data_IF_177946258366
#
_entry.id   IF_177946258366
#
_cell.length_a   1.000
_cell.length_b   1.000
_cell.length_c   1.000
_cell.angle_alpha   90.00
_cell.angle_beta   90.00
_cell.angle_gamma   90.00
#
_symmetry.space_group_name_H-M   'P 1'
#
loop_
_entity.id
_entity.type
_entity.pdbx_description
1 polymer ?
#
# COMPACT_ATOMS: atom_id res chain seq x y z
N UNK A 1 6.04 -11.38 24.46
CA UNK A 1 5.53 -10.26 23.73
C UNK A 1 5.02 -9.41 24.47
N UNK A 2 5.40 -8.50 23.15
CA UNK A 2 4.60 -7.26 23.55
C UNK A 2 3.75 -7.50 23.10
N UNK A 3 2.63 -6.54 23.77
CA UNK A 3 0.90 -5.64 23.10
C UNK A 3 1.13 -5.18 21.61
N UNK A 4 0.72 -5.43 20.62
CA UNK A 4 0.71 -4.97 19.14
C UNK A 4 -0.04 -3.01 19.17
N UNK A 5 0.71 -2.22 19.56
CA UNK A 5 0.08 -0.83 19.76
C UNK A 5 -0.08 -0.67 18.27
N UNK A 6 0.57 -0.65 17.30
CA UNK A 6 0.56 0.10 16.28
C UNK A 6 -0.84 -0.39 15.60
N UNK A 7 -0.82 -1.43 15.55
CA UNK A 7 -2.26 -2.39 14.81
C UNK A 7 -3.61 -2.00 15.66
N UNK A 8 -3.23 -1.81 17.24
CA UNK A 8 -4.63 -1.20 17.63
C UNK A 8 -4.56 0.24 17.48
N UNK A 9 -4.06 1.49 17.30
CA UNK A 9 -4.06 2.32 17.64
C UNK A 9 -4.26 2.54 16.13
N UNK A 10 -3.86 2.28 14.87
CA UNK A 10 -4.04 2.50 13.52
C UNK A 10 -5.19 1.83 13.07
N UNK A 11 -5.91 0.81 13.92
CA UNK A 11 -7.33 0.18 13.65
C UNK A 11 -8.63 1.32 13.77
N UNK A 12 -8.21 1.61 15.26
CA UNK A 12 -8.72 2.79 15.72
C UNK A 12 -9.22 4.05 15.21
N UNK A 13 -8.37 4.57 14.47
CA UNK A 13 -7.75 5.14 13.56
C UNK A 13 -8.79 5.14 12.58
N UNK A 14 -8.81 4.34 11.49
CA UNK A 14 -9.05 3.90 10.66
C UNK A 14 -11.12 3.60 11.07
N UNK A 15 -11.19 3.24 12.05
CA UNK A 15 -12.79 2.92 12.30
C UNK A 15 -13.41 4.64 12.80
N UNK A 16 -12.13 5.40 13.34
CA UNK A 16 -13.21 7.10 13.47
C UNK A 16 -13.46 7.72 12.37
N UNK A 17 -12.11 7.60 11.12
CA UNK A 17 -12.44 8.14 9.91
C UNK A 17 -13.88 7.57 9.14
N UNK A 18 -13.97 6.09 9.25
CA UNK A 18 -14.72 5.82 8.34
C UNK A 18 -16.37 6.24 9.12
N UNK A 19 -16.28 6.09 10.48
CA UNK A 19 -17.29 7.01 10.77
C UNK A 19 -17.26 8.39 10.27
N UNK A 20 -16.45 9.25 10.65
CA UNK A 20 -16.42 10.43 9.56
C UNK A 20 -16.90 10.58 8.44
N UNK A 21 -16.49 9.53 7.35
CA UNK A 21 -16.39 9.55 6.22
C UNK A 21 -18.45 9.26 6.09
N UNK A 22 -18.96 8.31 6.42
CA UNK A 22 -20.22 7.81 6.75
C UNK A 22 -21.26 8.83 7.06
N UNK A 23 -20.47 10.23 8.19
CA UNK A 23 -21.42 11.06 8.64
C UNK A 23 -21.13 12.43 7.57
N UNK A 24 -20.24 12.29 6.72
CA UNK A 24 -19.84 13.52 5.74
C UNK A 24 -21.17 13.16 4.55
N UNK A 25 -21.15 11.99 4.31
CA UNK A 25 -21.65 11.27 3.36
C UNK A 25 -23.20 12.03 3.46
N UNK A 26 -23.55 11.18 5.06
CA UNK A 26 -25.09 11.87 5.22
C UNK A 26 -25.52 13.05 5.42
N UNK A 27 -24.44 14.15 5.76
CA UNK A 27 -24.72 15.89 5.49
C UNK A 27 -24.66 16.06 3.99
N UNK A 28 -23.63 15.26 2.54
CA UNK A 28 -24.27 15.98 1.83
C UNK A 28 -25.40 15.09 0.74
N UNK A 29 -25.20 14.11 1.21
CA UNK A 29 -26.81 13.27 -0.03
C UNK A 29 -27.73 12.60 0.82
N UNK A 30 -28.22 12.87 2.44
CA UNK A 30 -29.03 12.88 2.83
C UNK A 30 -28.69 11.51 3.57
N UNK A 31 -28.05 10.58 3.11
CA UNK A 31 -28.15 9.13 3.29
C UNK A 31 -26.70 8.74 3.52
N UNK A 32 -26.45 8.04 4.41
CA UNK A 32 -25.02 7.50 5.05
C UNK A 32 -24.54 6.66 4.27
N UNK A 33 -25.07 6.01 3.43
CA UNK A 33 -24.93 5.34 2.32
C UNK A 33 -25.25 5.32 0.79
N UNK A 34 -24.36 5.16 -0.16
CA UNK A 34 -24.26 5.74 -1.90
C UNK A 34 -25.42 4.84 -2.21
N UNK A 35 -26.74 4.85 -2.55
CA UNK A 35 -27.82 4.59 -3.08
C UNK A 35 -28.44 5.37 -4.26
N UNK A 36 -27.51 6.25 -4.62
CA UNK A 36 -27.81 6.90 -6.07
C UNK A 36 -26.39 7.72 -6.57
N UNK A 37 -26.13 7.88 -7.67
CA UNK A 37 -27.12 7.26 -8.74
C UNK A 37 -27.11 5.83 -9.04
N UNK A 38 -26.49 4.98 -8.54
CA UNK A 38 -26.01 3.39 -8.45
C UNK A 38 -25.72 3.19 -6.85
N UNK A 39 -25.83 2.03 -6.56
CA UNK A 39 -25.88 1.65 -5.58
C UNK A 39 -24.67 0.84 -5.48
N UNK A 40 -23.71 1.38 -4.56
CA UNK A 40 -22.47 1.34 -4.02
C UNK A 40 -22.38 -0.09 -3.80
N UNK A 41 -22.00 -1.53 -4.29
CA UNK A 41 -21.86 -2.75 -3.46
C UNK A 41 -21.14 -2.78 -2.18
N UNK A 42 -20.15 -2.30 -2.18
CA UNK A 42 -19.07 -1.87 -0.77
C UNK A 42 -20.13 -1.52 0.65
N UNK A 43 -21.08 -1.01 0.39
CA UNK A 43 -22.18 -0.01 1.55
C UNK A 43 -21.00 1.03 2.27
N UNK A 44 -20.93 1.73 1.35
CA UNK A 44 -19.91 3.27 1.52
C UNK A 44 -20.57 4.24 1.26
N UNK A 45 -19.06 5.60 1.00
CA UNK A 45 -19.90 6.81 0.41
C UNK A 45 -19.37 6.95 -0.58
N UNK A 46 -19.51 7.56 -1.35
CA UNK A 46 -19.64 8.07 -3.21
C UNK A 46 -18.24 7.98 -3.03
N UNK A 47 -17.51 8.10 -4.14
CA UNK A 47 -15.99 8.06 -4.96
C UNK A 47 -15.92 10.02 -4.73
N UNK A 48 -16.86 10.36 -4.55
CA UNK A 48 -16.99 12.16 -4.55
C UNK A 48 -16.30 12.59 -3.25
N UNK A 49 -17.26 11.99 -2.25
CA UNK A 49 -17.07 12.21 -0.96
C UNK A 49 -15.95 11.97 -0.42
N UNK A 50 -15.27 10.69 -0.69
CA UNK A 50 -13.82 10.26 -0.61
C UNK A 50 -13.12 10.89 -1.11
N UNK A 51 -13.01 11.98 -2.28
CA UNK A 51 -12.12 12.14 -2.68
C UNK A 51 -11.98 13.92 -1.83
N UNK A 52 -13.38 14.01 -1.81
CA UNK A 52 -13.61 15.38 -0.90
C UNK A 52 -13.15 15.63 0.70
N UNK A 53 -12.45 13.81 1.49
CA UNK A 53 -12.04 13.76 2.30
C UNK A 53 -10.70 13.25 2.11
N UNK A 54 -10.35 13.22 0.87
CA UNK A 54 -8.76 13.03 1.25
C UNK A 54 -8.12 11.40 0.27
N UNK A 55 -9.27 11.12 -0.38
CA UNK A 55 -8.93 10.25 -1.26
C UNK A 55 -7.61 10.42 -2.46
N UNK A 56 -6.78 9.36 -2.60
CA UNK A 56 -5.80 9.71 -4.25
C UNK A 56 -6.47 9.95 -5.14
N UNK A 57 -6.43 11.00 -5.27
CA UNK A 57 -7.07 11.66 -6.68
C UNK A 57 -6.02 13.03 -7.62
N UNK A 58 -5.81 12.16 -9.04
CA UNK A 58 -4.53 12.99 -9.59
C UNK A 58 -5.12 14.52 -10.13
N UNK A 59 -5.85 14.65 -10.38
CA UNK A 59 -6.38 16.12 -10.81
C UNK A 59 -6.37 16.86 -9.18
N UNK A 60 -6.37 16.70 -8.44
CA UNK A 60 -6.33 17.35 -6.85
C UNK A 60 -4.92 17.00 -6.17
N UNK A 61 -3.48 16.61 -6.83
CA UNK A 61 -2.82 16.43 -6.75
C UNK A 61 -1.33 16.74 -7.74
N UNK A 62 -1.95 17.13 -8.96
CA UNK A 62 -1.38 17.70 -9.91
C UNK A 62 -1.65 18.28 -11.09
N UNK A 63 -1.05 19.28 -11.49
CA UNK A 63 -1.46 19.17 -12.73
C UNK A 63 -1.68 18.20 -14.10
N UNK A 64 -2.58 18.28 -14.51
CA UNK A 64 -3.43 17.12 -15.97
C UNK A 64 -3.80 18.25 -17.30
N UNK A 65 -2.67 18.09 -17.77
CA UNK A 65 -2.96 18.65 -19.39
C UNK A 65 -4.22 18.13 -20.34
N UNK A 66 -5.11 19.07 -20.72
CA UNK A 66 -6.61 19.06 -21.17
C UNK A 66 -7.61 18.76 -20.55
N UNK A 67 -7.31 19.09 -18.36
CA UNK A 67 -8.16 18.46 -17.91
C UNK A 67 -8.42 19.72 -16.83
N UNK A 68 -7.11 19.70 -15.86
CA UNK A 68 -6.95 21.39 -15.02
C UNK A 68 -6.61 22.48 -16.18
N UNK A 69 -6.45 22.38 -17.32
CA UNK A 69 -6.59 23.52 -18.14
C UNK A 69 -7.85 24.33 -18.61
N UNK A 70 -8.99 23.66 -18.15
CA UNK A 70 -9.82 23.56 -18.78
C UNK A 70 -10.89 24.25 -17.28
N UNK A 71 -10.85 25.99 -17.28
CA UNK A 71 -11.36 26.14 -16.24
C UNK A 71 -12.67 26.48 -16.03
N UNK A 72 -13.85 25.39 -17.36
CA UNK A 72 -15.21 25.52 -17.31
C UNK A 72 -15.17 24.14 -16.81
N UNK A 73 -14.43 23.74 -17.03
CA UNK A 73 -14.51 22.03 -17.04
C UNK A 73 -15.76 21.66 -15.59
N UNK A 74 -16.87 21.32 -15.45
CA UNK A 74 -17.49 20.79 -14.29
C UNK A 74 -17.84 19.26 -13.75
N UNK A 75 -17.35 19.17 -12.46
CA UNK A 75 -17.20 18.47 -12.14
C UNK A 75 -18.60 17.60 -10.89
N UNK A 76 -18.68 16.04 -10.65
CA UNK A 76 -19.45 15.59 -10.27
C UNK A 76 -19.24 16.20 -8.66
N UNK A 77 -20.00 16.67 -7.92
CA UNK A 77 -20.30 16.94 -7.02
C UNK A 77 -20.50 15.73 -5.85
N UNK A 78 -19.75 16.30 -4.33
CA UNK A 78 -20.25 15.23 -3.09
C UNK A 78 -21.56 14.99 -2.74
N UNK A 79 -22.44 15.89 -3.27
CA UNK A 79 -23.63 16.17 -2.82
C UNK A 79 -24.42 15.81 -4.02
N UNK A 80 -23.66 15.49 -5.34
CA UNK A 80 -24.60 14.75 -6.60
C UNK A 80 -25.33 13.54 -6.04
N UNK A 81 -26.52 13.18 -6.50
CA UNK A 81 -27.34 12.11 -6.19
C UNK A 81 -27.72 11.94 -7.81
N UNK A 82 -27.78 12.42 -8.78
CA UNK A 82 -27.66 12.07 -9.97
C UNK A 82 -26.68 12.66 -10.76
N UNK A 83 -26.52 12.23 -11.97
CA UNK A 83 -25.68 11.90 -13.10
C UNK A 83 -25.29 13.26 -13.68
N UNK A 84 -26.98 14.16 -13.94
CA UNK A 84 -26.91 15.35 -14.36
C UNK A 84 -26.80 17.09 -13.99
N UNK A 85 -26.98 16.62 -12.24
CA UNK A 85 -27.50 17.83 -11.79
C UNK A 85 -26.63 18.56 -10.53
N UNK A 86 -25.61 17.93 -10.38
CA UNK A 86 -24.76 18.69 -9.11
C UNK A 86 -23.51 18.88 -10.00
N UNK A 87 -23.15 19.62 -10.14
CA UNK A 87 -21.37 19.86 -10.34
C UNK A 87 -20.92 20.94 -10.10
N UNK A 88 -19.37 20.89 -10.10
CA UNK A 88 -18.83 22.18 -8.70
C UNK A 88 -17.22 22.01 -9.57
N UNK A 89 -16.87 23.04 -9.43
CA UNK A 89 -15.49 23.18 -9.23
C UNK A 89 -14.44 22.29 -9.00
N UNK A 90 -13.37 21.85 -9.67
CA UNK A 90 -12.30 21.32 -8.88
C UNK A 90 -11.73 21.03 -7.44
N UNK A 91 -11.78 22.59 -7.29
CA UNK A 91 -11.50 23.13 -6.05
C UNK A 91 -12.58 22.55 -4.74
N UNK A 92 -13.87 22.82 -5.07
CA UNK A 92 -15.22 22.35 -4.54
C UNK A 92 -14.64 20.91 -4.32
N UNK A 93 -14.66 19.80 -5.46
CA UNK A 93 -15.01 18.76 -5.01
C UNK A 93 -13.48 18.12 -4.60
N UNK A 94 -12.34 18.61 -4.42
CA UNK A 94 -10.85 17.89 -3.63
C UNK A 94 -10.95 18.49 -2.30
N UNK A 95 -11.67 20.04 -1.79
CA UNK A 95 -11.81 19.97 -0.78
C UNK A 95 -10.72 20.36 0.02
N UNK A 96 -10.73 20.50 1.92
CA UNK A 96 -8.96 20.02 1.96
C UNK A 96 -8.32 21.45 1.97
N UNK A 97 -9.26 22.30 1.78
CA UNK A 97 -8.48 23.85 1.61
C UNK A 97 -8.34 24.62 0.15
N UNK A 98 -9.08 23.39 -0.22
CA UNK A 98 -9.29 23.88 -2.17
C UNK A 98 -8.02 23.82 -2.78
N UNK A 99 -8.21 23.92 -4.42
CA UNK A 99 -6.75 24.68 -5.20
C UNK A 99 -6.48 26.04 -5.38
N UNK A 100 -5.03 25.98 -4.74
CA UNK A 100 -4.69 27.11 -5.27
C UNK A 100 -4.23 27.94 -6.77
N UNK A 101 -4.57 29.19 -6.99
CA UNK A 101 -4.24 29.58 -8.60
C UNK A 101 -3.40 30.16 -8.79
N UNK A 102 -2.20 29.70 -9.60
CA UNK A 102 -1.00 30.77 -10.15
C UNK A 102 -1.73 32.01 -10.46
N UNK A 103 -0.83 32.65 -9.80
CA UNK A 103 -1.03 34.12 -10.22
C UNK A 103 -0.90 34.72 -11.51
N UNK A 104 0.49 34.16 -11.84
CA UNK A 104 0.79 34.33 -13.65
C UNK A 104 0.34 33.73 -14.63
N UNK A 105 -0.29 32.51 -14.41
CA UNK A 105 -1.05 32.10 -15.62
C UNK A 105 -2.78 31.76 -15.49
N UNK A 106 -2.95 31.99 -14.40
CA UNK A 106 -4.61 32.21 -13.72
C UNK A 106 -5.26 30.91 -13.78
N UNK A 107 -4.45 29.25 -14.06
CA UNK A 107 -4.68 28.42 -13.78
C UNK A 107 -4.77 27.76 -12.53
N UNK A 108 -5.75 26.65 -11.97
CA UNK A 108 -5.57 26.23 -11.16
C UNK A 108 -4.08 24.89 -10.51
N UNK A 109 -3.78 25.19 -9.27
CA UNK A 109 -2.30 24.68 -8.88
C UNK A 109 -2.32 24.02 -8.06
N UNK A 110 -2.86 22.62 -8.24
CA UNK A 110 -3.46 21.89 -6.66
C UNK A 110 -2.10 21.32 -6.96
N UNK A 111 -1.73 21.03 -5.55
CA UNK A 111 -0.68 21.12 -4.73
C UNK A 111 -0.86 19.83 -3.28
N UNK A 112 -2.18 19.35 -3.36
CA UNK A 112 -2.25 18.54 -2.55
C UNK A 112 -1.75 16.90 -2.19
N UNK A 113 -0.37 16.81 -1.87
CA UNK A 113 0.44 16.05 -1.68
C UNK A 113 0.29 14.95 -0.57
N UNK A 114 -0.59 15.62 0.60
CA UNK A 114 -0.51 14.65 2.02
C UNK A 114 -1.82 13.66 1.65
N UNK A 115 -2.27 13.68 0.18
CA UNK A 115 -3.14 12.39 -0.55
C UNK A 115 -2.57 11.33 -0.86
N UNK A 116 -0.93 11.31 -0.42
CA UNK A 116 -0.31 10.05 -0.55
C UNK A 116 -0.70 9.36 0.65
N UNK A 117 -0.61 10.24 1.65
CA UNK A 117 -0.43 9.42 3.01
C UNK A 117 -2.33 9.53 3.96
N UNK A 118 -3.04 10.33 2.83
CA UNK A 118 -4.44 10.50 3.82
C UNK A 118 -4.86 9.03 3.43
N UNK A 119 -5.19 8.65 2.25
CA UNK A 119 -6.08 7.68 1.75
C UNK A 119 -5.78 5.96 2.48
N UNK A 120 -4.78 6.12 3.16
CA UNK A 120 -4.14 4.52 4.23
C UNK A 120 -5.13 4.61 5.45
N UNK A 121 -6.14 5.85 5.35
CA UNK A 121 -7.24 5.80 6.75
C UNK A 121 -8.85 5.79 5.98
N UNK A 122 -8.88 6.08 4.95
CA UNK A 122 -10.53 6.14 4.25
C UNK A 122 -10.31 5.21 3.69
N UNK A 123 -11.79 4.54 3.48
CA UNK A 123 -12.53 3.31 2.85
C UNK A 123 -13.82 3.18 2.28
N UNK A 124 -13.42 2.86 0.82
CA UNK A 124 -14.56 2.76 -0.12
C UNK A 124 -16.38 2.08 0.92
N UNK A 125 -16.19 1.51 1.93
CA UNK A 125 -17.40 0.63 2.62
C UNK A 125 -17.29 -0.09 3.82
N UNK A 126 -18.16 -0.47 4.37
CA UNK A 126 -18.02 -1.18 5.17
C UNK A 126 -17.31 -3.05 4.71
N UNK A 127 -17.70 -3.20 3.63
CA UNK A 127 -16.90 -4.73 3.43
C UNK A 127 -15.51 -4.75 3.20
N UNK A 128 -15.38 -3.27 2.38
CA UNK A 128 -13.92 -3.22 2.39
C UNK A 128 -13.34 -2.61 3.60
N UNK A 129 -13.35 -1.95 4.95
CA UNK A 129 -12.63 -1.64 5.93
C UNK A 129 -12.71 -3.13 6.84
N UNK A 130 -13.76 -3.75 6.97
CA UNK A 130 -14.19 -5.21 7.50
C UNK A 130 -12.72 -5.90 7.30
N UNK A 131 -12.64 -6.25 5.84
CA UNK A 131 -11.51 -6.92 5.06
C UNK A 131 -10.24 -6.58 5.91
N UNK A 132 -9.94 -5.21 5.61
CA UNK A 132 -9.00 -4.64 5.75
C UNK A 132 -8.39 -4.86 6.99
N UNK A 133 -9.31 -4.73 8.11
CA UNK A 133 -9.39 -4.94 9.98
C UNK A 133 -8.81 -6.32 10.13
N UNK A 134 -9.62 -7.11 9.57
CA UNK A 134 -9.47 -8.50 9.39
C UNK A 134 -8.01 -8.90 9.51
N UNK A 135 -7.71 -9.05 8.21
CA UNK A 135 -6.14 -9.29 8.28
C UNK A 135 -5.28 -8.14 8.64
N UNK A 136 -5.39 -6.84 8.80
CA UNK A 136 -4.83 -5.88 9.98
C UNK A 136 -4.76 -6.80 11.71
N UNK A 137 -5.59 -7.22 12.06
CA UNK A 137 -6.26 -7.68 13.35
C UNK A 137 -5.14 -9.15 13.46
N UNK A 138 -5.90 -9.79 12.59
CA UNK A 138 -4.93 -11.35 12.68
C UNK A 138 -4.05 -11.83 12.23
N UNK A 139 -3.01 -10.90 11.59
CA UNK A 139 -1.51 -10.81 10.55
C UNK A 139 -1.27 -9.94 11.23
N UNK A 140 -1.37 -8.59 11.14
CA UNK A 140 -0.64 -7.24 11.30
C UNK A 140 0.05 -7.80 13.14
N UNK A 141 -1.06 -7.69 14.05
CA UNK A 141 -0.74 -8.06 14.92
C UNK A 141 0.28 -8.97 15.28
N UNK A 142 0.09 -10.36 14.74
CA UNK A 142 1.01 -11.35 14.89
C UNK A 142 2.63 -11.14 14.63
N UNK A 143 2.42 -10.49 13.27
CA UNK A 143 4.24 -9.69 12.68
C UNK A 143 4.58 -8.22 13.65
N UNK A 144 3.68 -7.72 13.93
CA UNK A 144 3.80 -6.68 15.30
C UNK A 144 4.70 -7.44 16.77
N UNK A 145 4.49 -8.43 16.65
CA UNK A 145 4.57 -9.10 18.11
C UNK A 145 5.81 -9.52 17.90
N UNK A 146 6.17 -10.00 16.75
CA UNK A 146 8.16 -11.23 16.34
C UNK A 146 8.85 -9.85 16.11
N UNK A 147 8.36 -8.29 15.38
CA UNK A 147 9.08 -7.41 14.87
C UNK A 147 9.59 -6.40 15.57
N UNK A 148 8.25 -6.14 16.69
CA UNK A 148 8.28 -4.65 17.33
C UNK A 148 7.73 -3.78 16.98
N UNK A 149 6.77 -2.64 17.80
CA UNK A 149 5.51 -1.81 16.55
C UNK A 149 6.09 -0.88 16.01
N UNK A 150 7.69 -0.30 16.35
CA UNK A 150 8.19 0.47 15.84
C UNK A 150 8.57 0.08 14.19
N UNK A 151 9.26 -1.05 14.13
CA UNK A 151 9.71 -1.53 12.69
C UNK A 151 8.74 -2.01 12.31
N UNK A 152 7.58 -2.40 12.64
CA UNK A 152 6.08 -2.76 12.23
C UNK A 152 5.51 -1.50 11.20
N UNK A 153 5.29 -0.09 12.15
CA UNK A 153 5.13 0.99 11.75
C UNK A 153 5.73 1.83 10.85
N UNK A 154 6.80 1.31 10.60
CA UNK A 154 7.12 2.42 9.37
C UNK A 154 7.16 1.83 8.73
N UNK A 155 7.23 0.13 8.58
CA UNK A 155 7.23 -0.83 7.11
C UNK A 155 5.88 -0.58 6.74
N UNK A 156 4.63 -0.44 7.60
CA UNK A 156 3.36 -0.13 6.82
C UNK A 156 3.51 1.41 6.48
N UNK A 157 3.84 2.27 6.97
CA UNK A 157 3.41 3.76 6.51
C UNK A 157 4.20 3.68 5.15
N UNK A 158 5.71 2.85 5.21
CA UNK A 158 6.53 3.39 3.57
C UNK A 158 5.44 2.22 2.73
N UNK A 159 5.21 1.03 3.02
CA UNK A 159 4.25 0.43 1.80
C UNK A 159 3.32 1.08 1.17
N UNK A 160 2.59 1.67 2.09
CA UNK A 160 1.31 2.35 2.07
C UNK A 160 1.67 3.99 0.78
N UNK A 161 2.41 4.66 1.66
CA UNK A 161 2.84 5.58 0.55
C UNK A 161 3.42 5.53 -0.98
N UNK A 162 4.06 3.75 -0.48
CA UNK A 162 5.09 4.06 -1.89
C UNK A 162 3.91 3.03 -3.20
N UNK A 163 2.77 2.52 -2.43
CA UNK A 163 1.56 2.11 -3.07
C UNK A 163 0.99 3.00 -3.58
N UNK A 164 0.21 4.37 -2.98
CA UNK A 164 -0.34 5.29 -3.44
C UNK A 164 0.97 6.53 -4.55
N UNK A 165 1.74 6.22 -3.92
CA UNK A 165 2.56 6.87 -5.23
C UNK A 165 3.09 5.93 -6.38
N UNK A 166 3.36 4.96 -6.40
CA UNK A 166 3.18 3.97 -7.83
C UNK A 166 1.48 4.09 -8.62
N UNK A 167 0.58 4.14 -7.83
CA UNK A 167 -0.55 4.55 -8.43
C UNK A 167 -0.42 5.71 -9.10
N UNK A 168 -0.40 6.48 -8.44
CA UNK A 168 -0.78 8.16 -9.02
C UNK A 168 0.83 8.69 -10.20
N UNK A 169 1.05 7.38 -10.78
CA UNK A 169 2.42 7.46 -11.77
C UNK A 169 2.06 6.58 -12.27
N UNK A 170 0.73 5.73 -12.50
CA UNK A 170 0.97 4.60 -13.30
C UNK A 170 -1.01 4.46 -13.39
N UNK A 171 -1.87 4.79 -12.80
CA UNK A 171 -3.23 4.32 -12.55
C UNK A 171 -3.67 5.73 -13.36
N UNK A 172 -5.06 6.07 -14.28
CA UNK A 172 -5.96 6.58 -14.77
C UNK A 172 -5.80 7.75 -13.58
N UNK A 173 -5.64 9.04 -14.32
CA UNK A 173 -6.02 10.13 -13.59
C UNK A 173 -7.36 10.19 -13.02
N UNK A 174 -8.42 9.77 -13.71
CA UNK A 174 -9.69 9.94 -13.06
C UNK A 174 -10.44 8.71 -11.68
N UNK A 175 -9.50 8.03 -11.95
CA UNK A 175 -9.43 6.41 -10.92
C UNK A 175 -9.15 7.38 -9.48
N UNK A 176 -9.97 7.33 -8.44
CA UNK A 176 -9.97 7.45 -7.23
C UNK A 176 -9.51 6.39 -6.54
N UNK A 177 -8.30 6.47 -5.39
CA UNK A 177 -8.23 5.29 -4.88
C UNK A 177 -7.71 5.72 -3.28
N UNK A 178 -8.32 4.40 -2.39
CA UNK A 178 -8.40 4.46 -0.99
C UNK A 178 -8.33 2.98 -0.16
N UNK A 179 -7.74 3.29 1.36
CA UNK A 179 -8.08 1.85 1.48
C UNK A 179 -6.54 2.06 2.21
N UNK A 180 -6.16 0.93 3.36
CA UNK A 180 -5.02 0.57 3.92
C UNK A 180 -4.75 -0.65 2.96
N UNK A 181 -5.25 -1.21 2.31
CA UNK A 181 -4.80 -2.51 1.28
C UNK A 181 -3.39 -2.90 1.01
N UNK A 182 -3.02 -2.15 0.18
CA UNK A 182 -1.48 -1.41 -0.19
C UNK A 182 -0.80 -1.67 1.12
N UNK A 183 -0.62 -0.96 2.30
CA UNK A 183 -0.17 -1.00 3.41
C UNK A 183 -0.21 -2.46 4.03
N UNK A 184 -1.20 -2.92 3.86
CA UNK A 184 -1.32 -4.35 4.44
C UNK A 184 -0.39 -5.20 3.37
N UNK A 185 -0.44 -5.22 2.47
CA UNK A 185 0.54 -5.96 1.25
C UNK A 185 1.71 -6.07 1.56
N UNK A 186 1.98 -5.06 1.52
CA UNK A 186 3.68 -4.91 2.16
C UNK A 186 3.83 -5.26 3.50
N UNK A 187 3.26 -4.49 4.83
CA UNK A 187 3.84 -5.19 5.74
C UNK A 187 2.99 -6.53 6.65
N UNK A 188 2.13 -6.76 6.16
CA UNK A 188 1.39 -7.79 6.41
C UNK A 188 1.97 -9.23 5.52
N UNK A 189 1.46 -9.06 4.03
CA UNK A 189 1.63 -10.70 3.16
C UNK A 189 3.18 -10.41 3.04
N UNK A 190 3.75 -9.18 2.62
CA UNK A 190 4.95 -9.62 1.95
C UNK A 190 5.75 -9.55 3.30
N UNK A 191 5.76 -9.43 4.31
CA UNK A 191 6.21 -9.84 5.63
C UNK A 191 6.33 -11.01 6.05
N UNK A 192 4.77 -11.18 6.10
CA UNK A 192 4.51 -12.57 6.22
C UNK A 192 5.72 -13.86 5.28
N UNK A 193 5.49 -13.66 4.27
CA UNK A 193 5.90 -14.32 3.40
C UNK A 193 7.29 -14.58 3.27
N UNK A 194 8.36 -13.37 3.73
CA UNK A 194 9.57 -12.88 3.82
C UNK A 194 10.10 -13.68 5.10
N UNK A 195 9.38 -13.60 6.28
CA UNK A 195 9.47 -14.33 7.44
C UNK A 195 9.25 -15.57 7.42
N UNK A 196 8.58 -16.41 6.70
CA UNK A 196 8.14 -17.95 6.14
C UNK A 196 9.96 -18.30 5.82
N UNK A 197 10.11 -17.73 4.63
CA UNK A 197 11.23 -17.90 3.95
C UNK A 197 12.71 -17.90 4.63
N UNK A 198 12.45 -17.01 5.15
CA UNK A 198 13.85 -17.10 6.21
C UNK A 198 14.15 -17.60 7.33
N UNK A 199 13.02 -17.83 7.79
CA UNK A 199 12.69 -18.94 8.76
C UNK A 199 12.32 -20.70 8.41
N UNK A 200 12.54 -20.86 7.18
CA UNK A 200 11.98 -22.03 6.77
C UNK A 200 13.66 -22.95 6.46
N UNK A 201 14.63 -22.23 6.62
CA UNK A 201 16.13 -22.88 6.78
C UNK A 201 16.72 -23.39 7.93
N UNK A 202 15.65 -24.13 8.83
CA UNK A 202 15.91 -24.59 10.29
C UNK A 202 15.59 -26.05 9.89
N UNK A 203 16.25 -27.02 8.76
CA UNK A 203 16.35 -28.07 8.38
C UNK A 203 16.17 -29.71 9.29
N UNK A 204 16.91 -29.17 10.79
CA UNK A 204 17.10 -30.50 11.72
C UNK A 204 16.61 -29.93 12.86
N UNK A 205 15.25 -30.64 14.01
CA UNK A 205 15.16 -31.19 14.56
C UNK A 205 15.04 -30.00 16.09
N UNK A 206 14.04 -30.37 16.60
CA UNK A 206 13.18 -30.66 18.07
C UNK A 206 13.70 -29.46 19.32
N UNK A 207 12.62 -29.37 20.12
CA UNK A 207 12.40 -28.63 21.37
C UNK A 207 12.33 -27.20 21.19
N UNK A 208 10.73 -27.25 21.61
CA UNK A 208 10.57 -25.62 22.04
C UNK A 208 10.17 -24.42 20.97
N UNK A 209 9.86 -24.75 19.64
CA UNK A 209 8.69 -23.76 19.25
C UNK A 209 8.19 -24.19 17.47
N UNK A 210 7.27 -25.13 17.62
CA UNK A 210 6.68 -25.76 16.70
C UNK A 210 7.27 -25.89 15.32
N UNK A 211 8.50 -26.33 14.91
CA UNK A 211 9.13 -26.86 14.12
C UNK A 211 8.08 -27.37 13.07
N UNK A 212 7.60 -26.06 11.81
CA UNK A 212 6.75 -26.55 10.72
C UNK A 212 7.59 -27.90 10.26
N UNK A 213 6.38 -29.03 10.00
CA UNK A 213 6.76 -29.92 9.22
C UNK A 213 6.79 -29.50 7.88
N UNK A 214 7.66 -30.29 6.73
CA UNK A 214 8.28 -30.05 5.25
C UNK A 214 6.65 -29.34 4.46
N UNK A 215 5.95 -30.65 5.07
CA UNK A 215 4.32 -29.82 4.60
C UNK A 215 3.82 -28.86 4.83
N UNK A 216 3.62 -28.63 6.38
CA UNK A 216 3.38 -27.46 6.98
C UNK A 216 3.88 -26.27 6.22
N UNK A 217 4.92 -25.76 6.03
CA UNK A 217 5.93 -25.21 5.04
C UNK A 217 5.26 -25.21 3.71
N UNK A 218 5.37 -25.81 3.21
CA UNK A 218 4.61 -26.00 1.70
C UNK A 218 3.11 -25.47 1.28
N UNK A 219 2.10 -26.09 2.66
CA UNK A 219 1.10 -25.16 2.67
C UNK A 219 0.86 -24.03 2.16
N UNK A 220 1.93 -23.01 4.09
CA UNK A 220 2.29 -21.62 4.28
C UNK A 220 2.43 -21.26 3.08
N UNK A 221 3.27 -21.30 2.31
CA UNK A 221 3.94 -20.99 1.21
C UNK A 221 2.46 -21.09 0.04
N UNK A 222 2.20 -22.11 -0.45
CA UNK A 222 1.29 -22.22 -1.18
C UNK A 222 -0.25 -21.07 -0.57
N UNK A 223 -0.32 -20.75 -0.04
CA UNK A 223 -1.53 -20.68 1.33
C UNK A 223 -1.24 -18.82 0.46
N UNK A 224 0.19 -18.12 1.30
CA UNK A 224 0.18 -16.83 0.97
C UNK A 224 0.59 -16.75 -0.74
N UNK A 225 1.24 -17.76 -1.31
CA UNK A 225 0.87 -17.16 -2.94
C UNK A 225 -0.31 -17.20 -3.35
N UNK A 226 -1.61 -17.91 -2.63
CA UNK A 226 -2.56 -17.80 -3.32
C UNK A 226 -2.96 -16.75 -3.23
N UNK A 227 -3.12 -15.80 -1.77
CA UNK A 227 -3.23 -14.86 -1.19
C UNK A 227 -2.85 -13.82 -1.87
N UNK A 228 -1.79 -13.72 -2.50
CA UNK A 228 -1.14 -12.67 -3.65
C UNK A 228 -2.12 -12.75 -4.74
N UNK A 229 -1.60 -13.87 -5.31
CA UNK A 229 -3.22 -14.29 -6.51
C UNK A 229 -4.46 -13.81 -6.22
N UNK A 230 -4.69 -13.85 -5.50
CA UNK A 230 -6.37 -13.79 -5.52
C UNK A 230 -6.43 -12.11 -5.35
N UNK A 231 -5.67 -11.82 -4.49
CA UNK A 231 -6.01 -10.67 -4.09
C UNK A 231 -5.46 -9.79 -5.42
N UNK A 232 -4.72 -9.68 -6.49
CA UNK A 232 -4.39 -9.20 -7.63
C UNK A 232 -5.42 -9.08 -8.88
N UNK A 233 -6.13 -10.76 -8.62
CA UNK A 233 -7.11 -10.98 -9.18
C UNK A 233 -8.43 -9.86 -9.18
N UNK A 234 -8.42 -9.93 -7.39
CA UNK A 234 -10.20 -8.95 -7.01
C UNK A 234 -9.13 -8.05 -7.36
N UNK A 235 -8.14 -7.33 -7.61
CA UNK A 235 -8.29 -5.84 -8.01
C UNK A 235 -8.20 -5.79 -9.51
N UNK A 236 -8.23 -6.43 -10.27
CA UNK A 236 -8.90 -6.13 -11.41
C UNK A 236 -10.49 -5.64 -11.79
N UNK A 237 -10.95 -6.05 -10.72
CA UNK A 237 -12.39 -5.20 -10.59
C UNK A 237 -12.29 -3.87 -10.15
N UNK A 238 -13.71 -3.21 -11.06
CA UNK A 238 -13.67 -1.58 -10.70
C UNK A 238 -13.61 -1.13 -9.64
N UNK A 239 -12.45 0.21 -9.10
CA UNK A 239 -12.25 0.92 -7.94
C UNK A 239 -11.47 0.47 -6.76
N UNK A 240 -10.83 -0.57 -7.58
CA UNK A 240 -9.38 -1.14 -6.78
C UNK A 240 -8.34 -0.72 -7.50
N UNK A 241 -6.98 -0.24 -7.10
CA UNK A 241 -5.83 0.12 -7.70
C UNK A 241 -4.38 -1.11 -6.78
N UNK A 242 -4.74 -2.02 -8.32
CA UNK A 242 -3.31 -3.37 -8.27
C UNK A 242 -2.03 -2.60 -8.23
N UNK A 243 -2.00 -0.96 -8.50
CA UNK A 243 -0.44 -0.87 -8.37
C UNK A 243 0.11 -0.19 -7.16
N UNK A 244 -1.32 0.21 -6.24
CA UNK A 244 -1.09 0.05 -4.48
C UNK A 244 -0.31 -0.72 -4.14
N UNK A 245 -1.37 -2.42 -4.39
CA UNK A 245 -0.76 -3.45 -4.30
C UNK A 245 0.75 -3.51 -4.35
N UNK A 246 0.98 -3.75 -5.61
CA UNK A 246 2.17 -3.91 -6.17
C UNK A 246 3.52 -3.13 -5.10
N UNK A 247 3.20 -1.81 -5.68
CA UNK A 247 4.09 -1.14 -4.66
C UNK A 247 4.60 -1.93 -3.41
N UNK A 248 3.22 -1.22 -2.80
CA UNK A 248 3.10 -1.80 -0.72
C UNK A 248 4.14 -2.65 -0.95
N UNK A 249 3.70 -3.69 -1.76
CA UNK A 249 4.60 -5.36 -1.62
C UNK A 249 6.09 -5.35 -1.48
N UNK A 250 6.16 -4.37 -3.15
CA UNK A 250 7.87 -4.31 -3.51
C UNK A 250 8.50 -3.76 -2.18
N UNK A 251 8.10 -2.88 -1.73
CA UNK A 251 8.38 -1.92 -0.44
C UNK A 251 8.34 -2.39 1.01
N UNK A 252 7.35 -3.86 1.08
CA UNK A 252 7.31 -4.38 2.24
C UNK A 252 8.83 -5.53 2.46
N UNK A 253 9.07 -5.89 1.31
CA UNK A 253 9.62 -7.12 0.81
C UNK A 253 11.48 -6.86 1.07
N UNK A 254 11.15 -5.51 0.19
CA UNK A 254 12.94 -4.42 0.30
C UNK A 254 13.37 -3.90 1.57
N UNK A 255 12.16 -3.71 2.68
CA UNK A 255 12.53 -2.73 3.86
C UNK A 255 12.42 -3.95 4.97
N UNK A 256 11.41 -5.23 4.60
CA UNK A 256 11.81 -6.43 5.26
C UNK A 256 12.90 -6.84 5.47
N UNK A 257 14.02 -7.04 4.40
CA UNK A 257 15.09 -8.07 4.56
C UNK A 257 15.93 -6.99 4.59
N UNK A 258 16.10 -5.46 4.71
CA UNK A 258 16.76 -4.13 5.43
C UNK A 258 16.28 -4.34 7.31
N UNK A 259 15.45 -3.97 7.22
CA UNK A 259 15.22 -3.53 8.72
C UNK A 259 14.68 -5.33 9.51
N UNK A 260 14.73 -5.91 9.31
CA UNK A 260 14.24 -7.55 9.83
C UNK A 260 15.19 -7.98 10.70
N UNK A 261 15.18 -9.12 12.03
CA UNK A 261 16.36 -9.40 12.38
C UNK A 261 17.27 -10.63 11.43
N UNK A 262 18.54 -10.46 11.72
CA UNK A 262 19.05 -11.47 11.15
C UNK A 262 18.68 -13.18 11.05
N UNK A 263 18.37 -13.55 9.58
CA UNK A 263 17.98 -14.77 9.51
C UNK A 263 18.97 -15.74 10.23
N UNK A 264 18.21 -16.66 10.83
CA UNK A 264 18.68 -17.46 11.55
C UNK A 264 19.55 -18.43 10.85
N UNK A 265 19.47 -18.71 9.37
CA UNK A 265 20.13 -19.72 8.99
C UNK A 265 21.58 -19.26 8.40
N UNK A 266 21.51 -17.60 8.85
CA UNK A 266 23.06 -16.97 8.22
C UNK A 266 24.28 -18.10 9.22
N UNK A 267 24.48 -18.05 10.64
CA UNK A 267 24.84 -18.73 11.72
C UNK A 267 24.61 -20.21 11.48
N UNK A 268 26.01 -20.84 11.13
CA UNK A 268 25.39 -22.41 11.27
C UNK A 268 25.34 -22.87 12.46
N UNK A 269 24.80 -24.03 12.45
CA UNK A 269 24.73 -24.72 14.04
C UNK A 269 25.85 -25.16 14.64
N UNK A 270 27.31 -25.51 13.74
CA UNK A 270 28.46 -25.57 14.64
C UNK A 270 28.88 -24.30 15.33
N UNK A 271 28.66 -22.70 14.88
CA UNK A 271 29.16 -22.02 15.19
C UNK A 271 28.24 -21.62 16.41
N UNK A 272 27.04 -21.96 16.31
CA UNK A 272 26.35 -21.85 17.60
C UNK A 272 26.14 -22.72 18.63
N UNK A 273 26.83 -24.29 18.25
CA UNK A 273 27.28 -24.95 19.24
C UNK A 273 28.78 -24.47 20.25
N UNK A 274 29.40 -24.55 18.77
CA UNK A 274 30.87 -23.51 19.35
C UNK A 274 30.59 -22.29 20.59
N UNK A 275 29.55 -21.26 20.37
CA UNK A 275 29.17 -20.22 21.21
C UNK A 275 28.52 -20.99 22.44
N UNK A 276 28.22 -21.98 22.93
CA UNK A 276 27.77 -22.73 24.10
C UNK A 276 28.25 -23.69 24.58
N UNK A 277 30.06 -23.87 24.02
CA UNK A 277 30.58 -24.84 24.26
C UNK A 277 31.57 -23.97 25.54
N UNK A 278 31.92 -25.15 26.42
CA UNK A 278 32.69 -24.61 27.34
C UNK A 278 34.02 -25.35 27.50
N UNK A 279 34.37 -25.94 26.96
CA UNK A 279 35.91 -26.05 26.27
C UNK A 279 36.98 -25.35 25.35
N UNK A 280 37.49 -24.42 25.68
CA UNK A 280 37.93 -23.01 25.39
C UNK A 280 39.56 -23.89 23.78
N UNK A 281 40.06 -24.62 24.05
CA UNK A 281 41.12 -25.42 22.92
C UNK A 281 40.11 -25.59 21.88
N UNK A 282 39.47 -26.64 21.80
CA UNK A 282 39.32 -27.41 20.89
C UNK A 282 38.06 -26.35 20.14
N UNK A 283 37.45 -25.76 21.00
CA UNK A 283 36.66 -24.49 20.23
C UNK A 283 37.56 -23.74 19.46
N UNK A 284 38.78 -23.01 19.75
CA UNK A 284 39.46 -22.00 18.90
C UNK A 284 39.85 -22.57 17.26
N UNK A 285 40.66 -24.04 17.32
CA UNK A 285 40.95 -24.22 15.91
C UNK A 285 40.04 -24.76 15.26
N UNK A 286 38.29 -24.75 15.61
CA UNK A 286 36.73 -25.16 14.88
C UNK A 286 36.28 -23.51 14.92
N UNK A 287 36.97 -22.81 15.54
CA UNK A 287 36.00 -21.61 15.57
C UNK A 287 36.55 -20.64 14.39
N UNK A 288 37.93 -21.00 13.72
CA UNK A 288 38.56 -20.06 12.92
C UNK A 288 37.70 -20.70 11.14
N UNK A 289 37.56 -21.94 11.09
CA UNK A 289 37.45 -22.16 9.73
C UNK A 289 35.70 -21.90 9.21
N UNK A 290 35.01 -21.95 10.95
CA UNK A 290 33.48 -21.63 10.94
C UNK A 290 33.31 -20.24 10.90
N UNK A 291 33.93 -19.31 11.49
CA UNK A 291 34.60 -18.06 11.82
C UNK A 291 34.25 -17.70 10.07
N UNK A 292 35.32 -17.71 9.19
CA UNK A 292 35.27 -17.59 8.24
C UNK A 292 34.15 -17.24 7.16
N UNK A 293 33.42 -18.96 6.84
CA UNK A 293 32.24 -19.39 6.21
C UNK A 293 31.24 -18.74 6.62
N UNK A 294 30.96 -18.40 8.33
CA UNK A 294 29.64 -17.42 8.84
C UNK A 294 30.12 -16.17 8.68
N UNK A 295 31.07 -15.91 8.76
CA UNK A 295 31.90 -14.26 8.56
C UNK A 295 31.39 -13.87 6.90
N UNK A 296 31.55 -14.56 5.96
CA UNK A 296 31.20 -14.49 4.21
C UNK A 296 29.91 -14.33 4.20
N UNK A 297 28.82 -15.02 5.01
CA UNK A 297 27.58 -15.28 4.60
C UNK A 297 26.93 -13.48 5.72
N UNK A 298 27.65 -13.99 6.42
CA UNK A 298 26.85 -12.03 7.31
C UNK A 298 27.36 -10.79 6.68
N UNK A 299 28.60 -10.57 6.26
CA UNK A 299 28.79 -9.66 5.29
C UNK A 299 28.31 -9.80 3.79
N UNK A 300 28.23 -10.66 2.96
CA UNK A 300 27.00 -10.86 1.49
C UNK A 300 25.40 -10.80 2.27
N UNK A 301 24.96 -10.80 3.60
CA UNK A 301 24.10 -10.27 4.04
C UNK A 301 24.04 -8.69 4.55
N UNK A 302 24.98 -8.21 5.13
CA UNK A 302 24.82 -6.53 5.34
C UNK A 302 25.54 -6.01 4.32
N UNK A 303 25.75 -6.50 2.78
CA UNK A 303 25.75 -5.87 1.87
C UNK A 303 24.52 -5.61 1.36
N UNK A 304 23.68 -6.72 1.39
CA UNK A 304 22.64 -7.00 0.66
C UNK A 304 21.64 -6.03 1.20
N UNK A 305 21.89 -6.16 2.49
CA UNK A 305 20.92 -4.86 3.79
C UNK A 305 20.95 -2.92 2.59
N UNK A 306 22.06 -2.86 2.58
CA UNK A 306 22.38 -1.89 2.66
C UNK A 306 22.16 -1.11 0.99
N UNK A 307 22.02 -2.44 -0.03
CA UNK A 307 21.60 -2.45 -1.40
C UNK A 307 19.98 -2.24 -1.07
N UNK A 308 19.42 -3.03 -0.31
CA UNK A 308 17.50 -2.99 -0.57
C UNK A 308 17.51 -1.60 -0.05
N UNK A 309 18.21 -0.89 1.03
CA UNK A 309 18.42 0.47 1.45
C UNK A 309 18.38 1.41 0.69
N UNK A 310 19.30 1.40 -0.27
CA UNK A 310 19.97 2.08 -1.72
C UNK A 310 18.32 1.50 -2.73
N UNK A 311 18.49 0.49 -2.79
CA UNK A 311 16.95 0.68 -3.39
C UNK A 311 15.64 1.25 -3.48
N UNK A 312 15.95 1.36 -2.19
CA UNK A 312 14.49 1.87 -1.55
C UNK A 312 14.09 3.35 -1.22
N UNK A 313 15.44 3.82 -1.41
CA UNK A 313 15.57 5.21 -1.48
C UNK A 313 15.31 6.01 -3.29
N UNK A 314 16.40 5.29 -4.12
CA UNK A 314 16.06 5.34 -4.88
C UNK A 314 14.82 5.52 -5.49
N UNK A 315 13.96 3.98 -5.37
CA UNK A 315 12.55 3.76 -5.87
C UNK A 315 11.92 5.06 -5.46
N UNK A 316 12.04 5.54 -4.16
CA UNK A 316 11.19 6.82 -3.83
C UNK A 316 11.40 8.18 -4.19
N UNK A 317 12.71 8.07 -4.81
CA UNK A 317 13.35 9.41 -5.46
C UNK A 317 12.61 9.73 -6.67
N UNK A 318 13.11 8.31 -7.36
CA UNK A 318 12.73 8.28 -8.81
C UNK A 318 11.08 8.25 -9.10
N UNK A 319 10.31 7.57 -8.29
CA UNK A 319 8.47 7.89 -8.57
C UNK A 319 8.44 9.17 -8.16
N UNK A 320 8.90 9.89 -6.89
CA UNK A 320 8.71 11.38 -6.58
C UNK A 320 8.99 12.48 -8.31
N UNK A 321 10.20 12.26 -8.49
CA UNK A 321 11.01 13.15 -9.46
C UNK A 321 9.92 12.54 -10.44
N UNK A 322 9.55 11.35 -10.92
CA UNK A 322 8.57 11.32 -12.22
C UNK A 322 7.26 11.75 -12.01
N UNK A 323 6.45 11.82 -10.51
CA UNK A 323 5.48 12.39 -10.60
C UNK A 323 5.71 13.72 -10.92
N UNK A 324 6.54 14.66 -10.03
CA UNK A 324 6.66 15.77 -10.56
C UNK A 324 6.75 16.66 -11.83
N UNK A 325 7.71 15.86 -12.36
CA UNK A 325 8.05 15.59 -14.00
C UNK A 325 7.01 15.59 -14.40
N UNK A 326 6.40 14.76 -14.49
CA UNK A 326 5.43 14.24 -15.53
C UNK A 326 3.99 14.53 -15.05
N UNK A 327 3.91 14.65 -14.17
CA UNK A 327 2.34 15.09 -13.49
C UNK A 327 1.29 13.60 -13.93
N UNK A 328 0.38 13.75 -14.44
CA UNK A 328 -0.57 12.92 -14.90
C UNK A 328 -0.53 12.41 -16.61
N UNK A 329 0.50 12.90 -17.25
CA UNK A 329 1.35 12.73 -18.74
C UNK A 329 2.18 11.00 -18.42
N UNK A 330 2.63 10.91 -17.17
CA UNK A 330 2.97 9.48 -16.39
C UNK A 330 2.13 8.58 -16.55
N UNK A 331 0.81 8.39 -16.35
CA UNK A 331 -0.29 7.45 -17.11
C UNK A 331 -0.04 7.47 -18.49
N UNK A 332 0.00 8.91 -19.58
CA UNK A 332 0.12 8.55 -20.67
C UNK A 332 1.56 7.38 -21.28
N UNK A 333 2.42 7.88 -21.12
CA UNK A 333 3.87 6.78 -21.08
C UNK A 333 3.53 6.05 -20.67
N UNK A 334 2.69 5.46 -20.71
CA UNK A 334 2.08 3.51 -20.70
C UNK A 334 1.02 2.99 -20.86
N UNK A 335 0.84 3.17 -22.16
CA UNK A 335 -0.62 2.40 -22.73
C UNK A 335 -1.63 1.38 -22.75
N UNK A 336 -0.26 0.37 -22.41
CA UNK A 336 -1.04 -1.08 -21.31
C UNK A 336 -1.10 -1.11 -19.87
N UNK A 337 -0.60 -0.07 -18.95
CA UNK A 337 -0.67 -0.34 -17.86
C UNK A 337 -2.37 -0.33 -17.32
N UNK A 338 -2.92 0.17 -17.61
CA UNK A 338 -4.05 0.16 -17.31
C UNK A 338 -4.91 -1.31 -17.46
N UNK A 339 -4.08 -2.35 -18.03
CA UNK A 339 -4.37 -3.39 -18.24
C UNK A 339 -4.10 -4.23 -16.65
N UNK A 340 -3.40 -3.48 -15.66
CA UNK A 340 -3.16 -4.17 -14.31
C UNK A 340 -3.80 -4.30 -13.40
N UNK A 341 -4.94 -2.98 -13.82
CA UNK A 341 -5.81 -1.90 -12.63
C UNK A 341 -7.15 -2.56 -13.06
N UNK A 342 -7.61 -3.76 -14.50
CA UNK A 342 -8.81 -4.37 -15.18
C UNK A 342 -8.35 -5.36 -16.49
N UNK A 343 -9.76 -5.92 -16.47
CA UNK A 343 -10.20 -6.67 -17.32
C UNK A 343 -11.07 -5.76 -18.33
N UNK A 344 -10.34 -6.08 -20.00
CA UNK A 344 -10.99 -5.66 -21.08
C UNK A 344 -12.44 -5.87 -21.19
N UNK A 345 -13.18 -5.75 -20.05
CA UNK A 345 -14.88 -6.63 -20.31
C UNK A 345 -15.47 -5.20 -19.71
N UNK A 346 -16.76 -4.97 -20.50
CA UNK A 346 -17.80 -4.11 -20.09
C UNK A 346 -17.50 -2.61 -20.26
N UNK A 347 -16.02 -2.12 -20.39
CA UNK A 347 -15.45 -0.57 -20.47
C UNK A 347 -14.71 -0.31 -19.55
N UNK A 348 -14.21 -1.42 -18.64
CA UNK A 348 -14.16 -1.10 -16.87
C UNK A 348 -12.45 -0.76 -17.58
N UNK A 349 -11.76 -0.91 -18.25
CA UNK A 349 -10.16 -0.14 -19.10
C UNK A 349 -10.76 1.31 -18.67
N UNK A 350 -11.85 1.41 -19.60
CA UNK A 350 -12.37 2.85 -19.41
C UNK A 350 -12.61 3.84 -18.63
N UNK A 351 -12.75 3.51 -17.31
CA UNK A 351 -13.29 3.80 -16.09
C UNK A 351 -11.97 4.88 -15.66
N UNK A 352 -11.83 6.08 -16.17
CA UNK A 352 -10.99 6.90 -15.73
C UNK A 352 -10.17 7.41 -16.36
N UNK A 353 -10.47 7.25 -17.71
CA UNK A 353 -10.21 8.22 -18.63
C UNK A 353 -11.19 9.04 -18.82
N UNK A 354 -10.51 10.17 -18.56
CA UNK A 354 -10.96 11.65 -18.21
C UNK A 354 -11.44 12.23 -19.80
N UNK A 355 -12.47 12.13 -20.46
CA UNK A 355 -13.09 12.31 -21.72
C UNK A 355 -13.78 13.46 -21.60
N UNK A 356 -13.35 14.81 -22.26
CA UNK A 356 -13.94 15.92 -21.93
C UNK A 356 -15.47 16.12 -22.87
N UNK A 357 -16.28 15.94 -22.27
CA UNK A 357 -17.97 16.38 -23.59
C UNK A 357 -18.07 17.86 -23.43
N UNK A 358 -17.92 18.19 -24.58
CA UNK A 358 -18.26 19.32 -24.66
C UNK A 358 -19.72 19.43 -24.77
N UNK A 359 -20.67 20.59 -24.08
CA UNK A 359 -22.26 20.43 -24.48
C UNK A 359 -22.01 21.51 -24.90
N UNK A 360 -22.55 21.40 -27.11
CA UNK A 360 -22.59 22.22 -27.70
C UNK A 360 -23.69 23.57 -27.01
#
# INVERSE_FOLDING_TARGET
>A
TGWPFFTYIITAIQIAVFIYELIKQGIYTKNPFQTKPYFNPMLGPSSYVQINVGARYLPCMTFVDGITNITTLQWPCPNSTDTDTNVCTLSELCGMGGISTDSESGLPNPDQWWRLITPMFIHAGIIHILFNLVLQILMGSKIERYIGSVRYGFIYLASGISGFLLGANFTPAGMASTGASGALFGACIALNLLLLIMNNSTRHHEISAKARTKRQFKIALLGSIFEIVIMLVLGLLPGLDNFSHIGGFVIGVVLGIALLDDPKHLYTKEYRAYLESKNETTARNIGSFFEIRVRNRVIIWYILRVVCLVLAVLYFVLLAKNFGDKGAGASESCKWCKYINCIPVNGWCELGDLSVTYSS
#
